data_IF_024465285942
#
_entry.id   IF_024465285942
#
_cell.length_a   1.000
_cell.length_b   1.000
_cell.length_c   1.000
_cell.angle_alpha   90.00
_cell.angle_beta   90.00
_cell.angle_gamma   90.00
#
_symmetry.space_group_name_H-M   'P 1'
#
loop_
_entity.id
_entity.type
_entity.pdbx_description
1 polymer ?
#
# COMPACT_ATOMS: atom_id res chain seq x y z
N UNK A 1 22.85 -49.51 -74.49
CA UNK A 1 22.45 -49.41 -72.86
C UNK A 1 21.23 -48.70 -73.14
N UNK A 2 20.31 -48.87 -73.09
CA UNK A 2 18.96 -48.33 -73.04
C UNK A 2 18.89 -47.90 -71.27
N UNK A 3 19.09 -46.95 -70.86
CA UNK A 3 18.58 -46.52 -69.17
C UNK A 3 16.72 -45.64 -69.72
N UNK A 4 16.29 -46.71 -69.15
CA UNK A 4 14.66 -46.58 -68.57
C UNK A 4 14.56 -45.27 -68.10
N UNK A 5 13.40 -44.54 -68.77
CA UNK A 5 12.88 -43.40 -68.15
C UNK A 5 12.44 -43.74 -66.56
N UNK A 6 11.74 -44.70 -65.98
CA UNK A 6 11.12 -45.11 -64.96
C UNK A 6 11.86 -44.54 -63.45
N UNK A 7 13.04 -44.90 -63.70
CA UNK A 7 13.90 -44.61 -62.34
C UNK A 7 14.06 -43.03 -61.58
N UNK A 8 14.01 -42.26 -63.04
CA UNK A 8 13.77 -40.59 -62.65
C UNK A 8 12.48 -39.89 -62.10
N UNK A 9 11.49 -40.87 -62.60
CA UNK A 9 10.28 -40.26 -62.17
C UNK A 9 10.18 -40.91 -60.54
N UNK A 10 10.34 -42.14 -60.16
CA UNK A 10 10.57 -42.42 -58.67
C UNK A 10 11.00 -41.52 -57.71
N UNK A 11 12.50 -41.27 -57.73
CA UNK A 11 13.00 -40.25 -57.25
C UNK A 11 12.30 -39.10 -56.95
N UNK A 12 11.68 -38.60 -57.73
CA UNK A 12 11.44 -37.08 -57.49
C UNK A 12 10.28 -36.96 -57.02
N UNK A 13 9.26 -38.07 -57.40
CA UNK A 13 7.86 -38.36 -56.28
C UNK A 13 8.44 -38.67 -55.04
N UNK A 14 9.19 -39.37 -54.68
CA UNK A 14 9.71 -39.63 -53.09
C UNK A 14 10.67 -38.33 -52.69
N UNK A 15 11.29 -37.47 -53.21
CA UNK A 15 11.76 -36.13 -52.56
C UNK A 15 10.78 -34.94 -52.39
N UNK A 16 9.67 -35.49 -53.22
CA UNK A 16 8.49 -34.33 -53.04
C UNK A 16 7.64 -34.15 -52.09
N UNK A 17 7.24 -35.97 -51.34
CA UNK A 17 6.60 -36.35 -50.35
C UNK A 17 7.22 -36.46 -49.49
N UNK A 18 8.53 -36.38 -48.92
CA UNK A 18 9.42 -36.03 -48.22
C UNK A 18 9.26 -34.53 -47.56
N UNK A 19 9.56 -33.76 -48.34
CA UNK A 19 9.43 -32.22 -48.27
C UNK A 19 7.89 -31.86 -47.61
N UNK A 20 7.48 -32.30 -48.57
CA UNK A 20 5.53 -32.04 -48.12
C UNK A 20 5.24 -32.54 -46.35
N UNK A 21 5.69 -33.55 -46.15
CA UNK A 21 5.93 -34.35 -44.67
C UNK A 21 6.76 -33.35 -43.49
N UNK A 22 7.81 -32.52 -44.13
CA UNK A 22 8.58 -31.59 -43.37
C UNK A 22 7.77 -30.06 -42.79
N UNK A 23 6.86 -29.89 -43.89
CA UNK A 23 5.54 -28.51 -43.60
C UNK A 23 4.84 -28.67 -42.61
N UNK A 24 4.56 -29.74 -42.09
CA UNK A 24 3.58 -29.45 -41.25
C UNK A 24 3.82 -30.01 -39.88
N UNK A 25 4.92 -29.66 -39.39
CA UNK A 25 5.37 -29.18 -38.16
C UNK A 25 5.02 -27.96 -37.93
N UNK A 26 3.41 -27.48 -37.96
CA UNK A 26 3.41 -26.36 -37.07
C UNK A 26 3.22 -26.85 -35.59
N UNK A 27 4.74 -26.41 -34.83
CA UNK A 27 4.79 -26.66 -33.20
C UNK A 27 3.89 -25.65 -33.16
N UNK A 28 2.57 -25.77 -32.69
CA UNK A 28 1.68 -25.12 -31.68
C UNK A 28 2.60 -24.93 -30.75
N UNK A 29 3.11 -23.73 -30.22
CA UNK A 29 3.78 -23.45 -29.30
C UNK A 29 2.48 -22.89 -28.40
N UNK A 30 2.48 -24.10 -27.56
CA UNK A 30 1.05 -23.85 -26.37
C UNK A 30 1.27 -22.76 -25.61
N UNK A 31 0.95 -21.85 -26.17
CA UNK A 31 1.06 -20.47 -25.12
C UNK A 31 1.17 -20.68 -23.50
N UNK A 32 1.73 -21.51 -22.61
CA UNK A 32 2.11 -21.39 -21.38
C UNK A 32 0.82 -20.72 -20.55
N UNK A 33 -0.34 -21.24 -20.17
CA UNK A 33 -0.92 -20.69 -19.27
C UNK A 33 -0.79 -19.93 -18.54
N UNK A 34 -0.86 -18.92 -18.03
CA UNK A 34 -0.43 -18.43 -16.91
C UNK A 34 -1.54 -17.84 -15.84
N UNK A 35 -0.63 -18.18 -15.11
CA UNK A 35 0.12 -18.29 -14.21
C UNK A 35 1.08 -19.59 -14.57
N UNK A 36 1.84 -20.12 -14.64
CA UNK A 36 2.57 -21.16 -14.87
C UNK A 36 4.12 -21.64 -14.33
N UNK A 37 4.01 -20.73 -12.62
CA UNK A 37 5.06 -20.69 -12.15
C UNK A 37 4.62 -19.91 -10.88
N UNK A 38 5.23 -19.96 -9.60
CA UNK A 38 4.75 -19.41 -8.38
C UNK A 38 4.22 -17.59 -8.53
N UNK A 39 3.52 -17.44 -8.19
CA UNK A 39 3.96 -15.71 -8.17
C UNK A 39 3.88 -15.08 -6.77
N UNK A 40 4.95 -13.64 -7.06
CA UNK A 40 5.45 -13.18 -6.19
C UNK A 40 4.06 -11.96 -5.53
N UNK A 41 4.09 -11.81 -4.10
CA UNK A 41 3.20 -10.68 -3.35
C UNK A 41 4.61 -10.08 -2.40
N UNK A 42 5.27 -8.44 -3.28
CA UNK A 42 6.11 -8.07 -2.58
C UNK A 42 5.13 -7.31 -1.40
N UNK A 43 6.13 -7.39 -0.20
CA UNK A 43 5.66 -6.07 0.72
C UNK A 43 6.82 -5.38 1.16
N UNK A 44 7.04 -4.09 0.92
CA UNK A 44 8.10 -3.32 0.77
C UNK A 44 8.02 -2.86 2.35
N UNK A 45 7.56 -3.84 3.52
CA UNK A 45 7.63 -3.37 5.12
C UNK A 45 8.03 -4.48 5.66
N UNK A 46 8.66 -4.65 6.95
CA UNK A 46 9.00 -5.79 7.85
C UNK A 46 8.20 -6.58 7.58
N UNK A 47 8.53 -7.94 8.07
CA UNK A 47 7.77 -8.87 8.14
C UNK A 47 6.43 -8.96 9.86
N UNK A 48 5.67 -9.05 9.96
CA UNK A 48 4.60 -9.06 11.44
C UNK A 48 4.12 -7.62 11.45
N UNK A 49 4.39 -6.71 10.13
CA UNK A 49 3.61 -5.10 10.33
C UNK A 49 1.60 -5.89 9.25
N UNK A 50 0.92 -4.73 9.57
CA UNK A 50 -0.15 -4.80 8.98
C UNK A 50 -0.08 -5.12 7.23
N UNK A 51 0.87 -4.55 6.21
CA UNK A 51 0.91 -5.35 5.03
C UNK A 51 1.59 -6.52 5.28
N UNK A 52 1.97 -7.04 5.47
CA UNK A 52 2.80 -8.21 5.62
C UNK A 52 1.71 -9.05 6.42
N UNK A 53 0.21 -8.73 7.10
CA UNK A 53 -0.57 -9.85 7.44
C UNK A 53 -1.76 -9.91 6.68
N UNK A 54 -2.18 -8.45 6.23
CA UNK A 54 -2.28 -9.11 4.99
C UNK A 54 -2.26 -9.85 3.86
N UNK A 55 -0.98 -9.13 3.26
CA UNK A 55 -0.54 -9.90 2.27
C UNK A 55 -0.36 -11.61 2.47
N UNK A 56 -0.22 -12.16 3.57
CA UNK A 56 0.23 -13.46 4.22
C UNK A 56 -1.92 -13.74 4.40
N UNK A 57 -2.62 -13.66 4.78
CA UNK A 57 -3.98 -13.87 5.07
C UNK A 57 -4.80 -14.22 3.79
N UNK A 58 -3.94 -13.20 2.38
CA UNK A 58 -4.45 -13.06 1.20
C UNK A 58 -4.12 -14.46 0.59
N UNK A 59 -2.82 -14.62 0.86
CA UNK A 59 -2.10 -15.61 0.05
C UNK A 59 -2.83 -16.82 -0.41
N UNK A 60 -3.16 -17.69 0.36
CA UNK A 60 -3.98 -18.43 -0.19
C UNK A 60 -5.29 -18.41 -0.96
N UNK A 61 -5.96 -17.72 -0.89
CA UNK A 61 -7.25 -17.24 -1.62
C UNK A 61 -6.29 -16.99 -3.18
N UNK A 62 -5.28 -16.10 -3.05
CA UNK A 62 -4.61 -15.65 -4.41
C UNK A 62 -4.71 -17.11 -5.12
N UNK A 63 -3.66 -18.39 -4.14
CA UNK A 63 -3.04 -19.11 -4.73
C UNK A 63 -4.43 -19.78 -4.92
N UNK A 64 -5.96 -20.32 -4.35
CA UNK A 64 -6.90 -20.80 -5.17
C UNK A 64 -7.73 -19.75 -6.43
N UNK A 65 -7.62 -18.92 -6.40
CA UNK A 65 -7.92 -18.49 -7.81
C UNK A 65 -6.88 -18.28 -8.90
N UNK A 66 -5.52 -18.22 -8.79
CA UNK A 66 -4.69 -18.29 -10.00
C UNK A 66 -3.94 -19.59 -10.04
N UNK A 67 -4.13 -20.84 -9.58
CA UNK A 67 -3.92 -22.14 -9.42
C UNK A 67 -2.53 -22.40 -9.53
N UNK A 68 -1.73 -21.38 -8.66
CA UNK A 68 -0.15 -21.15 -8.20
C UNK A 68 0.19 -20.94 -7.51
N UNK A 69 1.10 -21.46 -6.46
CA UNK A 69 1.69 -20.95 -5.20
C UNK A 69 1.84 -19.56 -5.17
N UNK A 70 1.46 -18.46 -4.18
CA UNK A 70 1.81 -17.47 -4.29
C UNK A 70 2.69 -17.31 -2.83
N UNK A 71 3.70 -16.54 -3.13
CA UNK A 71 5.09 -16.41 -2.15
C UNK A 71 4.79 -14.71 -1.67
N UNK A 72 5.69 -14.62 -0.54
CA UNK A 72 5.49 -13.59 0.10
C UNK A 72 7.15 -12.97 0.43
N UNK A 73 7.40 -11.79 -0.12
CA UNK A 73 8.70 -11.56 -0.28
C UNK A 73 8.56 -9.88 0.69
N UNK A 74 9.34 -9.81 1.62
CA UNK A 74 9.61 -8.57 2.50
C UNK A 74 10.49 -7.88 1.53
N UNK A 75 10.36 -6.56 1.66
CA UNK A 75 11.75 -5.70 0.98
C UNK A 75 11.59 -4.11 1.74
N UNK A 76 11.52 -4.30 3.35
CA UNK A 76 11.73 -2.94 3.88
C UNK A 76 12.70 -2.33 3.76
N UNK A 77 12.67 -1.20 3.89
CA UNK A 77 13.66 -0.01 4.12
C UNK A 77 13.48 1.47 3.13
N UNK A 78 14.26 2.31 3.96
CA UNK A 78 14.07 3.89 3.15
C UNK A 78 12.23 4.48 3.02
N UNK A 79 11.36 4.37 4.10
CA UNK A 79 10.02 4.19 3.92
C UNK A 79 9.50 4.03 3.00
N UNK A 80 9.63 2.16 2.81
CA UNK A 80 9.22 1.74 1.74
C UNK A 80 9.73 1.75 0.40
N UNK A 81 10.93 2.77 0.14
CA UNK A 81 11.29 3.12 -1.34
C UNK A 81 12.22 2.13 -1.76
N UNK A 82 12.51 1.21 -1.27
CA UNK A 82 13.54 0.26 -1.50
C UNK A 82 12.76 -1.26 -2.21
N UNK A 83 11.50 -1.25 -1.53
CA UNK A 83 10.57 -2.38 -1.63
C UNK A 83 10.01 -1.75 -2.96
N UNK A 84 9.51 -0.80 -3.36
CA UNK A 84 8.96 0.18 -4.27
C UNK A 84 9.66 0.06 -5.33
N UNK A 85 11.30 0.47 -5.09
CA UNK A 85 11.93 0.29 -6.34
C UNK A 85 12.46 -0.97 -6.66
N UNK A 86 12.71 -2.25 -6.18
CA UNK A 86 12.66 -3.28 -6.47
C UNK A 86 11.26 -3.73 -6.78
N UNK A 87 10.33 -3.27 -6.89
CA UNK A 87 9.34 -3.89 -7.49
C UNK A 87 8.58 -3.56 -8.80
N UNK A 88 9.51 -2.28 -9.19
CA UNK A 88 9.50 -1.82 -10.61
C UNK A 88 10.59 -2.09 -11.45
N UNK A 89 11.53 -2.77 -10.68
CA UNK A 89 12.83 -3.36 -11.24
C UNK A 89 12.88 -4.99 -11.55
N UNK A 90 11.15 -5.67 -11.40
CA UNK A 90 11.25 -6.62 -11.38
C UNK A 90 10.84 -6.80 -13.02
N UNK A 91 10.88 -7.85 -13.90
CA UNK A 91 9.79 -8.27 -15.11
C UNK A 91 8.61 -8.06 -14.34
N UNK A 92 8.04 -6.70 -15.69
CA UNK A 92 6.49 -6.48 -15.85
C UNK A 92 5.70 -7.65 -16.29
N UNK A 93 6.06 -9.11 -16.03
CA UNK A 93 5.61 -10.38 -16.77
C UNK A 93 4.23 -10.88 -15.83
N UNK A 94 4.11 -9.85 -15.16
CA UNK A 94 2.66 -10.31 -14.45
C UNK A 94 3.28 -11.17 -12.74
N UNK A 95 4.13 -11.73 -12.84
CA UNK A 95 4.72 -12.66 -11.53
C UNK A 95 5.10 -12.25 -10.52
N UNK A 96 5.20 -10.79 -10.48
CA UNK A 96 5.35 -9.99 -9.16
C UNK A 96 3.99 -8.77 -8.68
N UNK A 97 3.54 -8.84 -8.06
CA UNK A 97 2.20 -7.90 -7.32
C UNK A 97 3.04 -7.45 -6.09
N UNK A 98 2.65 -5.59 -6.11
CA UNK A 98 2.80 -5.46 -4.90
C UNK A 98 1.62 -5.38 -4.25
N UNK A 99 1.83 -5.79 -2.64
CA UNK A 99 0.69 -5.19 -1.34
C UNK A 99 1.83 -4.16 -0.27
N UNK A 100 0.67 -2.60 -0.45
CA UNK A 100 1.95 -2.03 0.06
C UNK A 100 0.75 -0.66 0.50
N UNK A 101 1.41 -0.10 1.39
CA UNK A 101 0.86 1.47 1.70
C UNK A 101 1.26 2.56 0.88
N UNK A 102 -0.06 2.98 0.06
CA UNK A 102 0.72 3.55 -1.28
C UNK A 102 1.19 5.11 -1.39
N UNK A 103 0.59 5.73 -0.40
CA UNK A 103 0.91 7.01 0.16
C UNK A 103 2.11 7.36 0.79
N UNK A 104 3.25 6.08 1.25
CA UNK A 104 4.48 6.58 0.70
C UNK A 104 5.29 6.26 -0.67
N UNK A 105 4.34 6.39 -1.63
CA UNK A 105 5.23 6.10 -3.38
C UNK A 105 4.97 7.88 -3.62
N UNK A 106 4.20 9.42 -3.08
CA UNK A 106 4.41 10.26 -3.67
C UNK A 106 5.21 11.23 -2.09
N UNK A 107 5.39 10.61 -1.16
CA UNK A 107 5.94 10.97 -0.16
C UNK A 107 7.43 10.73 -0.20
N UNK A 108 7.80 9.49 -1.23
CA UNK A 108 9.36 9.13 -1.33
C UNK A 108 9.63 10.01 -2.82
N UNK A 109 9.21 10.18 -3.55
CA UNK A 109 8.83 11.27 -5.04
C UNK A 109 9.30 12.80 -4.19
N UNK A 110 8.36 13.41 -3.87
CA UNK A 110 8.85 14.33 -3.02
C UNK A 110 9.87 14.65 -1.67
N UNK A 111 10.20 13.54 -1.41
CA UNK A 111 10.86 14.02 0.18
C UNK A 111 12.62 13.03 -0.39
N UNK A 112 12.62 11.98 -0.91
CA UNK A 112 13.96 11.27 -1.31
C UNK A 112 14.15 11.13 -2.55
N UNK A 113 13.10 11.79 -3.51
CA UNK A 113 12.82 12.15 -5.02
C UNK A 113 13.93 10.54 -5.76
N UNK A 114 12.78 9.65 -5.05
CA UNK A 114 12.55 8.44 -5.54
C UNK A 114 12.74 7.99 -6.76
N UNK A 115 13.38 7.08 -7.39
CA UNK A 115 13.61 6.96 -9.33
C UNK A 115 12.37 6.58 -9.76
N UNK A 116 11.30 6.88 -9.95
CA UNK A 116 10.00 6.21 -10.03
C UNK A 116 8.66 7.16 -10.15
N UNK A 117 7.88 7.60 -10.75
CA UNK A 117 6.33 8.35 -10.45
C UNK A 117 5.20 7.49 -10.35
N UNK A 118 4.28 8.49 -9.89
CA UNK A 118 2.79 7.98 -9.37
C UNK A 118 2.16 7.12 -10.64
N UNK A 119 2.37 7.10 -11.97
CA UNK A 119 1.99 6.63 -13.29
C UNK A 119 2.58 5.29 -12.94
N UNK A 120 3.93 4.94 -12.81
CA UNK A 120 4.46 3.64 -12.64
C UNK A 120 3.38 2.71 -11.61
N UNK A 121 2.42 2.96 -11.01
CA UNK A 121 1.59 2.21 -10.15
C UNK A 121 0.27 1.97 -10.71
N UNK A 122 0.00 0.80 -11.07
CA UNK A 122 -2.07 0.45 -11.13
C UNK A 122 -2.70 0.51 -9.77
N UNK A 123 -3.30 0.62 -9.23
CA UNK A 123 -4.12 0.53 -8.13
C UNK A 123 -5.26 -0.27 -8.60
N UNK A 124 -5.42 -1.66 -8.39
CA UNK A 124 -6.25 -3.05 -8.05
C UNK A 124 -7.47 -2.66 -6.71
N UNK A 125 -7.26 -2.67 -6.00
CA UNK A 125 -8.14 -2.24 -4.41
C UNK A 125 -6.74 -1.35 -3.52
N UNK A 126 -7.79 -0.81 -3.28
CA UNK A 126 -7.36 0.04 -1.68
C UNK A 126 -8.54 -0.24 -0.77
N UNK A 127 -8.84 -0.91 -0.24
CA UNK A 127 -9.58 -1.55 0.99
C UNK A 127 -9.37 -0.66 2.15
N UNK A 128 -8.47 -0.44 2.55
CA UNK A 128 -8.00 0.14 3.66
C UNK A 128 -7.95 1.90 3.63
N UNK A 129 -8.41 2.56 4.31
CA UNK A 129 -7.99 4.26 4.56
C UNK A 129 -7.76 4.14 6.18
N UNK A 130 -6.52 3.97 6.45
CA UNK A 130 -6.29 3.88 7.68
C UNK A 130 -6.23 5.23 8.31
N UNK A 131 -7.92 5.71 9.00
CA UNK A 131 -7.60 7.59 9.94
C UNK A 131 -6.29 7.48 10.30
N UNK A 132 -5.84 9.16 10.37
CA UNK A 132 -4.70 9.33 11.27
C UNK A 132 -5.62 9.35 12.90
N UNK A 133 -4.75 8.97 13.91
CA UNK A 133 -5.22 9.56 15.28
C UNK A 133 -4.20 9.90 16.35
N UNK A 134 -4.13 11.13 16.89
CA UNK A 134 -3.57 11.43 17.54
C UNK A 134 -4.02 10.99 19.42
N UNK A 135 -3.26 10.23 19.61
CA UNK A 135 -3.75 9.17 20.64
C UNK A 135 -2.29 9.66 22.26
N UNK A 136 -2.46 9.20 23.25
CA UNK A 136 -1.81 9.43 24.20
C UNK A 136 -2.25 7.81 25.26
N UNK A 137 -1.88 7.60 26.47
CA UNK A 137 -1.86 5.88 26.75
C UNK A 137 -2.94 7.22 28.24
N UNK A 138 -4.28 5.88 28.41
CA UNK A 138 -5.12 6.34 29.09
C UNK A 138 -4.91 7.15 30.01
N UNK A 139 -3.55 6.80 30.93
CA UNK A 139 -3.81 7.86 32.36
C UNK A 139 -2.60 8.88 31.71
N UNK A 140 -2.29 9.29 30.89
CA UNK A 140 -1.88 10.60 30.66
C UNK A 140 -2.45 11.84 31.14
N UNK A 141 -1.99 12.13 32.00
CA UNK A 141 -2.04 14.02 32.15
C UNK A 141 -2.92 14.65 30.89
N UNK A 142 -2.64 14.49 29.71
CA UNK A 142 -3.36 15.50 28.28
C UNK A 142 -4.96 14.13 27.97
N UNK A 143 -5.61 15.15 28.45
CA UNK A 143 -7.12 14.69 27.86
C UNK A 143 -7.81 15.32 26.67
N UNK A 144 -7.51 16.07 26.31
CA UNK A 144 -7.71 17.07 24.89
C UNK A 144 -6.75 17.61 23.70
N UNK A 145 -6.96 17.38 22.56
CA UNK A 145 -5.94 17.91 21.55
C UNK A 145 -5.54 19.31 22.20
N UNK A 146 -6.85 20.53 22.61
CA UNK A 146 -6.50 21.91 22.91
C UNK A 146 -5.11 21.35 24.58
N UNK A 147 -4.92 21.20 25.13
CA UNK A 147 -3.81 20.61 26.41
C UNK A 147 -2.84 20.77 25.46
N UNK A 148 -2.80 19.74 24.50
CA UNK A 148 -1.58 19.32 23.85
C UNK A 148 -0.64 20.80 22.97
N UNK A 149 -1.67 20.97 22.25
CA UNK A 149 -1.68 22.28 21.24
C UNK A 149 -1.28 23.43 22.10
N UNK A 150 -1.52 24.12 23.29
CA UNK A 150 -1.56 24.84 24.22
C UNK A 150 -0.57 24.95 24.99
N UNK A 151 0.06 23.35 25.51
CA UNK A 151 1.39 23.21 25.36
C UNK A 151 2.50 23.54 25.26
N UNK A 152 2.47 23.12 24.32
CA UNK A 152 3.47 22.94 22.73
C UNK A 152 3.32 24.90 22.19
N UNK A 153 2.51 25.33 22.70
CA UNK A 153 2.33 26.81 22.05
C UNK A 153 3.31 27.75 23.02
N UNK A 154 3.39 26.96 24.48
CA UNK A 154 3.86 27.66 25.86
C UNK A 154 5.41 27.09 25.60
N UNK A 155 5.64 26.05 25.36
CA UNK A 155 6.96 25.50 25.45
C UNK A 155 6.82 24.15 24.32
N UNK A 156 7.58 24.49 23.37
CA UNK A 156 7.66 23.50 22.07
C UNK A 156 8.53 22.08 22.37
N UNK A 157 9.05 22.16 23.04
CA UNK A 157 9.40 20.82 23.70
C UNK A 157 9.02 20.41 24.83
N UNK A 158 8.34 20.71 25.37
CA UNK A 158 7.36 19.92 26.83
C UNK A 158 7.05 18.73 26.38
N UNK A 159 6.61 18.43 25.17
CA UNK A 159 6.07 17.39 24.67
C UNK A 159 6.54 16.51 23.77
N UNK A 160 6.89 15.51 24.03
CA UNK A 160 6.99 14.58 22.23
C UNK A 160 6.34 13.86 22.30
N UNK A 161 6.17 13.37 21.00
CA UNK A 161 4.84 13.17 20.12
C UNK A 161 6.05 12.14 18.45
N UNK A 162 4.90 10.89 19.09
CA UNK A 162 5.92 9.99 18.19
C UNK A 162 5.17 9.46 17.01
N UNK A 163 5.77 9.57 15.74
CA UNK A 163 4.88 9.41 14.44
C UNK A 163 6.13 8.87 13.44
N UNK A 164 5.29 7.96 12.32
CA UNK A 164 6.18 7.22 11.39
C UNK A 164 7.24 8.53 10.20
N UNK A 165 8.08 8.32 9.89
CA UNK A 165 9.02 9.20 9.08
C UNK A 165 8.37 8.91 7.49
N UNK A 166 8.31 9.70 6.76
CA UNK A 166 7.78 9.93 5.26
C UNK A 166 6.41 9.28 4.99
N UNK A 167 5.47 9.81 6.06
CA UNK A 167 4.25 9.43 6.38
C UNK A 167 2.86 10.24 6.31
N UNK A 168 1.71 9.83 5.83
CA UNK A 168 0.52 10.47 6.21
C UNK A 168 0.42 11.20 7.41
N UNK A 169 0.68 10.42 8.59
CA UNK A 169 0.60 10.90 9.54
C UNK A 169 1.19 11.86 10.46
N UNK A 170 2.76 12.25 9.97
CA UNK A 170 3.82 13.32 9.48
C UNK A 170 3.19 14.46 9.02
N UNK A 171 2.40 13.96 7.77
CA UNK A 171 2.04 14.94 7.35
C UNK A 171 0.65 16.16 7.91
N UNK A 172 -0.25 14.89 8.55
CA UNK A 172 -1.15 15.46 9.59
C UNK A 172 -0.48 16.68 10.37
N UNK A 173 0.02 15.97 10.97
CA UNK A 173 0.82 16.74 12.47
C UNK A 173 1.39 18.05 11.38
N UNK A 174 2.03 18.12 10.38
CA UNK A 174 3.01 19.23 9.97
C UNK A 174 1.57 20.30 9.59
N UNK A 175 0.97 19.58 9.01
CA UNK A 175 -0.34 20.30 8.58
C UNK A 175 -1.35 21.14 10.06
N UNK A 176 -1.55 20.09 11.29
CA UNK A 176 -2.31 20.51 12.23
C UNK A 176 -1.08 21.80 12.58
N UNK A 177 0.25 21.52 12.86
CA UNK A 177 1.04 22.45 13.56
C UNK A 177 1.14 24.09 13.02
N UNK A 178 1.00 23.99 11.19
CA UNK A 178 1.10 25.32 10.33
C UNK A 178 -0.10 25.82 10.75
N UNK A 179 -1.71 25.05 10.75
CA UNK A 179 -2.60 25.73 11.43
C UNK A 179 -2.58 26.46 12.56
N UNK A 180 -1.95 25.57 13.52
CA UNK A 180 -1.77 26.46 15.22
C UNK A 180 -0.72 27.28 14.98
N UNK A 181 -0.01 27.84 13.75
CA UNK A 181 1.35 28.39 13.83
C UNK A 181 2.14 27.94 14.94
N UNK A 182 2.39 26.90 14.56
CA UNK A 182 3.42 25.93 15.53
C UNK A 182 5.12 25.38 14.45
N UNK A 183 5.82 25.75 14.90
CA UNK A 183 7.11 25.22 13.90
C UNK A 183 7.66 24.11 14.01
N UNK A 184 7.51 22.74 13.70
CA UNK A 184 7.29 21.59 13.59
C UNK A 184 9.06 21.27 13.64
N UNK A 185 10.10 21.88 13.74
CA UNK A 185 11.24 21.98 14.11
C UNK A 185 11.85 21.67 15.39
N UNK A 186 10.48 22.97 15.88
CA UNK A 186 11.01 23.31 17.69
C UNK A 186 10.54 22.39 18.38
N UNK A 187 9.44 20.86 18.01
CA UNK A 187 9.12 20.28 18.80
C UNK A 187 9.86 19.12 18.67
N UNK A 188 9.70 18.68 19.58
CA UNK A 188 10.63 17.03 19.99
C UNK A 188 9.70 15.78 19.23
N UNK A 189 9.51 15.98 17.83
CA UNK A 189 8.92 14.83 16.80
C UNK A 189 10.59 13.55 17.14
N UNK A 190 9.34 12.65 17.42
CA UNK A 190 10.45 11.06 17.97
C UNK A 190 10.25 9.98 16.44
N UNK A 191 10.87 9.78 15.77
CA UNK A 191 10.23 8.92 15.10
C UNK A 191 10.50 7.50 14.77
N UNK A 192 9.88 6.54 14.20
CA UNK A 192 9.76 4.73 14.52
C UNK A 192 9.49 4.18 13.25
N UNK A 193 10.22 3.31 13.04
CA UNK A 193 10.57 2.26 11.86
C UNK A 193 9.13 1.91 11.49
N UNK A 194 8.03 2.28 12.11
CA UNK A 194 6.92 1.90 11.57
C UNK A 194 5.82 2.15 12.68
N UNK A 195 4.24 2.03 12.38
CA UNK A 195 3.32 2.10 13.41
C UNK A 195 3.46 1.24 14.52
N UNK A 196 3.52 -0.19 14.87
CA UNK A 196 3.74 -0.64 15.79
C UNK A 196 4.75 -0.39 16.79
N UNK A 197 6.23 0.13 16.66
CA UNK A 197 6.97 0.89 17.82
C UNK A 197 6.56 2.31 18.27
N UNK A 198 5.83 2.82 17.47
CA UNK A 198 5.32 4.16 17.53
C UNK A 198 3.76 4.07 18.84
N UNK A 199 3.03 2.98 18.42
CA UNK A 199 2.01 3.12 19.59
C UNK A 199 2.78 2.28 20.58
N UNK A 200 3.86 1.69 20.55
CA UNK A 200 4.11 1.31 22.30
C UNK A 200 5.12 1.73 23.02
N UNK A 201 5.32 2.69 21.99
CA UNK A 201 6.14 4.33 22.81
C UNK A 201 5.06 4.68 23.37
N UNK A 202 4.24 5.35 22.83
CA UNK A 202 2.99 5.80 23.40
C UNK A 202 2.55 4.84 24.96
N UNK A 203 2.14 3.64 24.70
CA UNK A 203 1.77 3.06 25.60
C UNK A 203 2.40 3.14 26.78
N UNK A 204 3.57 2.86 26.39
CA UNK A 204 5.00 2.79 27.58
C UNK A 204 5.87 4.28 27.79
N UNK A 205 4.97 5.16 27.15
CA UNK A 205 5.49 6.51 28.33
C UNK A 205 6.56 6.94 27.51
N UNK A 206 7.16 6.25 26.47
CA UNK A 206 8.32 6.97 25.92
C UNK A 206 8.21 7.60 25.50
N UNK A 207 7.23 8.56 24.48
CA UNK A 207 6.56 9.54 24.11
C UNK A 207 5.38 9.97 24.88
N UNK A 208 5.16 11.21 24.85
CA UNK A 208 3.74 11.79 25.73
C UNK A 208 2.51 11.44 24.50
N UNK A 209 2.13 11.58 23.35
CA UNK A 209 1.60 11.46 22.49
C UNK A 209 1.69 11.10 21.37
N UNK A 210 1.34 10.24 20.14
CA UNK A 210 1.43 9.79 19.21
C UNK A 210 0.53 10.06 17.85
N UNK A 211 1.34 10.56 16.93
CA UNK A 211 -0.12 10.79 15.47
C UNK A 211 0.36 9.12 14.58
N UNK A 212 -0.48 8.33 14.51
CA UNK A 212 -0.11 7.34 13.88
C UNK A 212 -1.78 6.43 13.41
N UNK A 213 -1.25 5.51 12.56
CA UNK A 213 -2.88 4.78 12.15
C UNK A 213 -3.91 4.18 13.09
N UNK A 214 -4.89 4.89 13.42
CA UNK A 214 -5.48 4.06 14.32
C UNK A 214 -5.92 2.62 13.89
N UNK A 215 -6.12 1.81 12.87
CA UNK A 215 -6.43 0.66 12.92
C UNK A 215 -5.73 -0.26 13.89
N UNK A 216 -4.36 -0.09 14.27
CA UNK A 216 -3.58 -0.32 15.26
C UNK A 216 -3.74 -0.56 16.45
N UNK A 217 -4.69 0.65 17.00
CA UNK A 217 -4.57 0.80 18.29
C UNK A 217 -6.63 0.36 18.81
N UNK A 218 -7.28 -0.58 17.72
CA UNK A 218 -8.28 -1.32 17.45
C UNK A 218 -8.09 -2.95 18.96
N UNK A 219 -6.83 -3.39 18.68
CA UNK A 219 -7.27 -4.27 20.08
C UNK A 219 -6.57 -3.97 21.43
N UNK A 220 -6.11 -2.79 21.47
CA UNK A 220 -5.72 -1.95 22.60
C UNK A 220 -6.50 -0.54 22.97
N UNK A 221 -7.63 -0.74 22.69
CA UNK A 221 -8.28 1.06 22.52
C UNK A 221 -8.83 1.61 23.81
N UNK A 222 -8.67 0.35 25.03
CA UNK A 222 -9.24 0.52 26.03
C UNK A 222 -7.65 0.82 27.09
N UNK A 223 -6.73 0.95 26.21
CA UNK A 223 -5.44 1.40 26.91
C UNK A 223 -4.95 2.91 26.19
N UNK A 224 -5.25 3.46 25.42
CA UNK A 224 -5.50 4.53 24.97
C UNK A 224 -6.73 5.49 25.31
N UNK A 225 -6.06 6.91 24.86
CA UNK A 225 -7.32 7.90 24.53
C UNK A 225 -7.22 8.40 23.68
N UNK A 226 -7.81 8.60 22.57
CA UNK A 226 -7.65 9.11 21.18
C UNK A 226 -8.11 10.58 21.57
N UNK A 227 -7.39 11.77 20.90
CA UNK A 227 -7.54 12.90 20.93
C UNK A 227 -8.04 14.09 20.05
N UNK A 228 -7.33 13.18 18.96
CA UNK A 228 -8.69 13.51 17.49
C UNK A 228 -8.78 12.39 16.27
N UNK A 229 -9.50 12.24 15.46
CA UNK A 229 -9.06 11.88 14.66
C UNK A 229 -9.43 12.40 12.83
N UNK A 230 -8.25 12.02 12.25
CA UNK A 230 -8.21 12.94 10.87
C UNK A 230 -9.21 11.71 10.16
N UNK A 231 -10.18 11.74 9.89
CA UNK A 231 -10.81 11.20 8.65
C UNK A 231 -11.89 12.08 8.25
N UNK A 232 -12.46 11.70 7.07
CA UNK A 232 -13.99 12.15 6.49
C UNK A 232 -15.38 11.62 6.98
N UNK A 233 -14.82 10.53 8.02
CA UNK A 233 -16.35 10.16 8.64
C UNK A 233 -15.64 9.46 10.03
N UNK A 234 -16.73 9.53 11.49
CA UNK A 234 -16.33 9.09 12.36
C UNK A 234 -16.19 7.38 12.17
N UNK A 235 -14.81 7.35 12.39
CA UNK A 235 -14.78 5.81 12.62
C UNK A 235 -15.82 4.98 14.29
N UNK A 236 -16.28 4.16 14.13
CA UNK A 236 -16.72 3.45 15.11
C UNK A 236 -16.36 2.33 15.89
N UNK A 237 -15.58 2.67 15.56
CA UNK A 237 -14.27 2.00 16.94
C UNK A 237 -13.31 3.11 17.66
N UNK A 238 -13.41 4.52 17.22
CA UNK A 238 -13.32 5.65 17.76
C UNK A 238 -14.17 6.45 18.45
N UNK A 239 -15.67 5.97 18.33
CA UNK A 239 -16.83 6.56 18.79
C UNK A 239 -16.53 7.98 19.39
N UNK A 240 -15.79 7.74 20.79
CA UNK A 240 -15.63 8.77 21.57
C UNK A 240 -14.42 10.02 21.26
N UNK A 241 -13.54 9.91 19.95
CA UNK A 241 -12.72 10.31 19.90
C UNK A 241 -12.87 11.50 19.13
N UNK A 242 -13.07 13.20 19.06
CA UNK A 242 -13.21 14.28 18.22
C UNK A 242 -13.07 14.23 17.25
N UNK A 243 -13.52 14.46 16.32
CA UNK A 243 -13.08 14.59 14.65
C UNK A 243 -12.15 15.95 14.93
N UNK A 244 -11.46 15.52 13.49
CA UNK A 244 -10.85 16.85 12.88
C UNK A 244 -11.48 18.51 12.95
N UNK A 245 -13.09 17.83 12.32
CA UNK A 245 -14.01 18.95 12.42
C UNK A 245 -14.02 19.63 13.24
N UNK A 246 -14.42 19.04 14.34
CA UNK A 246 -14.77 19.27 15.73
C UNK A 246 -14.08 20.81 16.58
N UNK A 247 -12.07 19.88 15.98
CA UNK A 247 -11.30 20.64 16.48
C UNK A 247 -11.07 22.13 15.97
N UNK A 248 -11.31 22.50 14.39
CA UNK A 248 -11.18 23.03 13.35
C UNK A 248 -12.40 24.18 13.86
N UNK A 249 -13.67 23.70 13.99
CA UNK A 249 -14.48 24.61 14.24
C UNK A 249 -14.52 25.40 16.05
N UNK A 250 -13.94 24.77 16.81
CA UNK A 250 -13.64 25.54 17.92
C UNK A 250 -12.50 26.09 17.90
N UNK A 251 -11.57 25.90 17.08
CA UNK A 251 -10.52 27.05 16.88
C UNK A 251 -10.11 27.60 16.07
N UNK A 252 -11.33 27.83 15.05
CA UNK A 252 -11.94 28.75 14.47
C UNK A 252 -10.58 28.85 13.07
N UNK A 253 -10.44 27.12 12.88
CA UNK A 253 -9.09 26.84 12.09
C UNK A 253 -9.62 26.20 10.43
N UNK A 254 -9.27 26.22 9.36
CA UNK A 254 -9.42 24.95 8.42
C UNK A 254 -7.83 24.38 8.26
N UNK A 255 -7.77 22.99 7.94
CA UNK A 255 -6.98 22.32 8.44
C UNK A 255 -6.85 21.52 7.09
N UNK A 256 -6.16 21.57 6.20
CA UNK A 256 -6.37 20.63 4.70
C UNK A 256 -5.40 19.40 5.12
N UNK A 257 -6.28 18.53 6.14
CA UNK A 257 -5.48 17.31 6.03
C UNK A 257 -5.42 16.25 4.84
N UNK A 258 -4.53 15.22 5.05
CA UNK A 258 -4.34 14.45 4.21
C UNK A 258 -5.24 13.01 4.56
N UNK A 259 -5.72 12.23 3.61
CA UNK A 259 -6.02 10.49 3.98
C UNK A 259 -5.16 10.21 4.25
N UNK A 260 -5.48 9.13 5.82
CA UNK A 260 -4.24 7.96 6.47
C UNK A 260 -3.63 7.26 5.19
N UNK A 261 -3.27 6.06 5.95
CA UNK A 261 -2.76 4.75 5.46
C UNK A 261 -3.28 4.35 4.28
N UNK A 262 -3.54 4.59 2.79
CA UNK A 262 -3.76 3.73 2.34
C UNK A 262 -3.10 2.52 1.68
N UNK A 263 -4.16 1.27 2.02
CA UNK A 263 -3.25 0.16 1.75
C UNK A 263 -4.17 -0.62 0.62
N UNK A 264 -3.61 -1.52 0.01
CA UNK A 264 -3.90 -2.40 -0.98
C UNK A 264 -3.07 -3.29 -2.02
N UNK A 265 -3.43 -3.27 -3.13
CA UNK A 265 -3.03 -4.49 -4.24
C UNK A 265 -2.66 -3.54 -5.64
N UNK A 266 -1.70 -3.63 -6.01
CA UNK A 266 -1.28 -2.82 -7.27
C UNK A 266 -0.13 -4.04 -8.12
N UNK A 267 -0.62 -3.65 -9.32
CA UNK A 267 0.53 -3.74 -10.74
C UNK A 267 1.00 -3.06 -11.17
N UNK A 268 2.14 -3.30 -11.70
CA UNK A 268 2.87 -2.41 -12.37
C UNK A 268 1.93 -1.86 -13.73
N UNK A 269 1.85 -0.52 -13.81
CA UNK A 269 1.19 0.32 -15.26
C UNK A 269 1.31 -0.16 -16.68
N UNK A 270 2.61 -0.59 -16.73
CA UNK A 270 2.92 -0.97 -17.90
C UNK A 270 2.49 -2.50 -18.26
N UNK A 271 2.42 -3.12 -17.08
CA UNK A 271 1.26 -4.68 -17.22
C UNK A 271 0.19 -4.64 -18.74
N UNK A 272 -0.54 -3.93 -17.79
CA UNK A 272 -1.90 -4.20 -19.21
C UNK A 272 -1.98 -3.51 -20.53
N UNK A 273 -0.72 -3.19 -20.86
CA UNK A 273 -0.34 -2.63 -22.13
C UNK A 273 0.49 -3.66 -23.49
N UNK A 274 1.73 -4.13 -21.93
CA UNK A 274 2.59 -5.61 -22.64
C UNK A 274 1.82 -6.72 -22.38
N UNK A 275 0.95 -7.35 -21.37
CA UNK A 275 0.00 -8.31 -21.57
C UNK A 275 -1.05 -8.33 -20.42
N UNK A 276 -1.80 -7.90 -21.93
CA UNK A 276 -3.85 -7.33 -21.03
C UNK A 276 -4.33 -8.87 -20.83
N UNK A 277 -4.19 -9.50 -21.03
CA UNK A 277 -4.86 -11.59 -20.83
C UNK A 277 -4.24 -11.35 -19.47
N UNK A 278 -2.90 -11.47 -18.85
CA UNK A 278 -2.05 -11.81 -17.63
C UNK A 278 -2.97 -10.47 -16.52
N UNK A 279 -2.81 -9.29 -17.05
CA UNK A 279 -3.34 -8.25 -16.21
C UNK A 279 -4.94 -8.77 -15.99
N UNK A 280 -5.81 -9.17 -17.04
CA UNK A 280 -7.00 -9.42 -16.81
C UNK A 280 -7.41 -10.71 -15.46
N UNK A 281 -6.21 -12.19 -15.67
CA UNK A 281 -6.62 -13.20 -14.67
C UNK A 281 -5.89 -12.43 -13.42
N UNK A 282 -5.21 -11.43 -13.43
CA UNK A 282 -4.31 -11.12 -11.83
C UNK A 282 -5.21 -9.99 -11.53
N UNK A 283 -6.36 -9.06 -12.27
CA UNK A 283 -7.13 -8.65 -11.82
C UNK A 283 -8.67 -9.16 -11.38
N UNK A 284 -8.51 -10.19 -11.65
CA UNK A 284 -9.89 -11.14 -11.33
C UNK A 284 -9.54 -11.56 -10.32
N UNK A 285 -8.03 -12.29 -10.11
CA UNK A 285 -7.98 -12.93 -9.06
C UNK A 285 -7.98 -12.38 -7.64
N UNK A 286 -7.72 -11.32 -8.12
CA UNK A 286 -7.19 -9.93 -6.65
C UNK A 286 -9.05 -9.99 -6.03
N UNK A 287 -9.96 -9.86 -7.39
CA UNK A 287 -10.97 -9.55 -6.69
C UNK A 287 -11.85 -10.85 -6.18
N UNK A 288 -11.49 -12.03 -7.08
CA UNK A 288 -12.59 -12.80 -6.25
C UNK A 288 -11.38 -13.52 -5.27
N UNK A 289 -10.52 -13.64 -4.82
CA UNK A 289 -9.99 -13.41 -4.16
C UNK A 289 -10.42 -12.37 -2.43
N UNK A 290 -10.57 -11.45 -2.78
CA UNK A 290 -10.95 -10.06 -1.95
C UNK A 290 -12.66 -10.66 -1.70
N UNK A 291 -13.36 -10.85 -2.41
CA UNK A 291 -15.05 -11.10 -2.25
C UNK A 291 -14.90 -12.39 -1.65
N UNK A 292 -14.09 -13.58 -1.74
CA UNK A 292 -14.41 -14.85 -1.03
C UNK A 292 -14.95 -14.79 0.61
N UNK A 293 -15.60 -15.20 0.99
CA UNK A 293 -16.57 -15.33 1.97
C UNK A 293 -15.33 -16.07 3.24
N UNK A 294 -14.62 -16.57 3.08
CA UNK A 294 -13.96 -16.90 4.26
C UNK A 294 -12.65 -16.32 3.96
N UNK A 295 -11.89 -15.65 3.27
CA UNK A 295 -11.32 -14.15 3.53
C UNK A 295 -12.09 -13.22 4.25
N UNK A 296 -13.02 -12.91 3.90
CA UNK A 296 -13.58 -11.57 4.18
C UNK A 296 -13.95 -12.07 6.13
N UNK A 297 -14.27 -13.43 6.65
CA UNK A 297 -14.33 -13.82 7.55
C UNK A 297 -13.20 -13.82 8.63
N UNK A 298 -11.98 -13.98 7.85
CA UNK A 298 -10.66 -14.62 8.57
C UNK A 298 -10.12 -13.31 8.45
N UNK A 299 -10.61 -12.56 8.22
CA UNK A 299 -10.01 -10.84 8.09
C UNK A 299 -10.63 -9.83 8.79
N UNK A 300 -11.98 -9.93 8.84
CA UNK A 300 -12.56 -9.29 10.10
C UNK A 300 -12.45 -10.07 11.57
N UNK A 301 -12.21 -11.28 11.66
CA UNK A 301 -11.75 -11.92 12.75
C UNK A 301 -9.83 -11.11 13.30
N UNK A 302 -9.19 -10.30 12.13
CA UNK A 302 -8.02 -10.21 12.30
C UNK A 302 -8.53 -8.54 12.95
N UNK A 303 -9.20 -7.94 12.71
CA UNK A 303 -9.60 -6.49 12.42
C UNK A 303 -8.84 -5.88 11.28
N UNK A 304 -8.86 -6.50 10.17
CA UNK A 304 -8.16 -6.03 8.39
C UNK A 304 -9.28 -5.95 7.88
N UNK A 305 -9.39 -4.71 6.69
CA UNK A 305 -9.52 -4.17 6.05
C UNK A 305 -10.21 -5.33 4.86
N UNK A 306 -11.83 -5.07 4.62
CA UNK A 306 -12.01 -6.44 3.04
C UNK A 306 -12.67 -5.39 2.39
N UNK A 307 -13.01 -4.31 2.20
CA UNK A 307 -13.98 -3.61 1.07
C UNK A 307 -13.44 -3.62 0.04
N UNK A 308 -14.23 -3.92 -0.99
CA UNK A 308 -13.39 -4.13 -2.49
C UNK A 308 -14.01 -2.23 -3.23
N UNK A 309 -13.13 -1.85 -3.92
CA UNK A 309 -13.34 -0.93 -4.18
C UNK A 309 -13.53 -0.73 -5.82
N UNK A 310 -12.38 -1.93 -6.04
CA UNK A 310 -12.21 -1.99 -7.56
C UNK A 310 -10.98 -1.13 -7.63
N UNK A 311 -10.43 -1.19 -9.14
CA UNK A 311 -9.39 -0.96 -9.72
C UNK A 311 -9.54 1.02 -9.98
N UNK A 312 -10.76 1.19 -10.76
CA UNK A 312 -11.41 3.00 -11.14
C UNK A 312 -11.21 3.52 -9.57
N UNK A 313 -12.16 3.02 -8.69
CA UNK A 313 -12.24 3.85 -7.67
C UNK A 313 -10.72 3.91 -6.90
N UNK A 314 -9.92 3.05 -6.59
CA UNK A 314 -8.39 3.12 -6.10
C UNK A 314 -7.82 3.37 -6.41
N UNK A 315 -7.79 4.05 -7.88
CA UNK A 315 -6.86 4.91 -9.10
C UNK A 315 -6.80 5.98 -8.82
N UNK A 316 -8.62 6.59 -8.65
CA UNK A 316 -9.15 7.98 -8.17
C UNK A 316 -8.67 8.25 -7.14
N UNK A 317 -8.98 7.72 -5.64
CA UNK A 317 -8.34 7.53 -4.33
C UNK A 317 -6.64 7.87 -4.30
N UNK A 318 -6.12 6.85 -4.84
CA UNK A 318 -4.64 7.12 -4.47
C UNK A 318 -4.08 8.70 -5.46
N UNK A 319 -4.63 8.99 -6.64
CA UNK A 319 -4.06 9.99 -7.39
C UNK A 319 -4.25 11.30 -6.60
N UNK A 320 -5.63 11.62 -6.20
CA UNK A 320 -6.09 12.42 -5.35
C UNK A 320 -5.51 12.42 -3.95
N UNK A 321 -5.13 11.09 -3.35
CA UNK A 321 -4.25 11.16 -2.20
C UNK A 321 -2.52 11.72 -2.05
N UNK A 322 -2.53 11.85 -3.29
CA UNK A 322 -1.05 11.92 -4.06
C UNK A 322 -1.00 13.23 -4.10
N UNK A 323 -1.50 13.60 -4.96
CA UNK A 323 -2.01 15.24 -5.39
C UNK A 323 -1.58 15.83 -3.87
N UNK A 324 -2.27 15.56 -3.26
CA UNK A 324 -2.54 16.35 -1.73
C UNK A 324 -1.53 16.53 -1.23
N UNK A 325 -0.87 15.14 -0.81
CA UNK A 325 0.44 15.01 -0.15
C UNK A 325 1.57 15.31 -0.83
N UNK A 326 1.61 15.80 -2.32
CA UNK A 326 2.87 16.26 -2.85
C UNK A 326 2.71 17.67 -2.81
N UNK A 327 1.45 18.62 -2.80
CA UNK A 327 1.08 20.30 -2.83
C UNK A 327 1.80 20.50 -1.66
N UNK A 328 1.89 19.75 -0.07
CA UNK A 328 2.19 20.14 1.07
C UNK A 328 3.19 19.36 1.55
N UNK A 329 4.57 18.53 -0.04
CA UNK A 329 5.79 18.42 0.37
C UNK A 329 6.86 19.18 1.18
N UNK A 330 6.53 20.48 1.10
CA UNK A 330 7.34 21.65 1.32
C UNK A 330 7.15 21.82 2.85
N UNK A 331 6.33 21.54 3.47
CA UNK A 331 6.15 21.61 5.11
C UNK A 331 7.04 20.43 5.78
N UNK A 332 7.08 19.45 5.21
CA UNK A 332 7.97 18.54 6.01
C UNK A 332 9.43 19.11 5.74
N UNK A 333 9.79 19.19 4.08
CA UNK A 333 10.98 19.79 3.82
C UNK A 333 11.40 20.49 4.36
N UNK A 334 10.77 21.62 4.76
CA UNK A 334 11.34 22.81 5.20
C UNK A 334 12.15 22.44 5.89
N UNK A 335 13.17 22.29 6.26
CA UNK A 335 14.80 22.24 6.92
C UNK A 335 15.12 23.70 7.88
#
# INVERSE_FOLDING_TARGET
>A
MFTSPFKKAFNVCLTFTIFALLATSTTHVLAQAFPSRPVNVLVPFATGGQNDRIARLMAPYLQKYLGQPVQIINKAGAGAQLGHTYFLQQPDDGYTILSSSVNYIPLNIGITKAPYKLQDFEMVNLPSNDSTILATASDSKFKTIEQVIDALKKDPKSISIGVQPASADLMNLALLFQAEKINIKDVRVVTFTGGGPARNAVLGGTVDVGLVGAEGFIPIKNRIRGLVLFDDQRDPEFADTPHIDEYEKKRNLSIEWVPGSQRGWVLPATLKSKYPDRHAILVKAITDASKDPEFIAAAKAQALPVTWLGPQKSQELYLKASNTLLKHIDIILAK
#
